data_IF_058055110381
#
_entry.id   IF_058055110381
#
_cell.length_a   1.000
_cell.length_b   1.000
_cell.length_c   1.000
_cell.angle_alpha   90.00
_cell.angle_beta   90.00
_cell.angle_gamma   90.00
#
_symmetry.space_group_name_H-M   'P 1'
#
loop_
_entity.id
_entity.type
_entity.pdbx_description
1 polymer ?
#
# COMPACT_ATOMS: atom_id res chain seq x y z
N UNK A 1 -12.23 -8.54 1.25
CA UNK A 1 -11.19 -9.46 2.19
C UNK A 1 -9.81 -9.91 1.37
N UNK A 2 -8.22 -9.18 2.12
CA UNK A 2 -6.95 -10.01 1.32
C UNK A 2 -6.92 -11.47 0.77
N UNK A 3 -6.55 -11.70 0.01
CA UNK A 3 -5.95 -12.89 -0.42
C UNK A 3 -4.56 -13.54 -0.26
N UNK A 4 -4.54 -14.97 0.33
CA UNK A 4 -3.26 -15.39 0.52
C UNK A 4 -1.99 -14.70 -0.23
N UNK A 5 -0.65 -14.44 0.39
CA UNK A 5 0.39 -13.96 -0.12
C UNK A 5 1.61 -15.08 0.26
N UNK A 6 2.24 -15.71 -1.16
CA UNK A 6 3.11 -16.34 -1.07
C UNK A 6 4.41 -16.25 -2.38
N UNK A 7 5.00 -17.61 -2.48
CA UNK A 7 5.99 -17.80 -3.77
C UNK A 7 4.72 -17.78 -4.83
N UNK A 8 3.76 -18.28 -5.07
CA UNK A 8 3.10 -18.56 -6.11
C UNK A 8 2.00 -17.03 -6.43
N UNK A 9 1.91 -16.49 -5.24
CA UNK A 9 0.76 -15.31 -5.65
C UNK A 9 1.25 -14.21 -4.69
N UNK A 10 2.86 -13.43 -4.95
CA UNK A 10 3.58 -12.75 -4.46
C UNK A 10 3.31 -11.35 -3.73
N UNK A 11 2.03 -11.02 -4.24
CA UNK A 11 1.63 -9.91 -3.85
C UNK A 11 -0.16 -9.51 -3.21
N UNK A 12 0.23 -8.92 -2.48
CA UNK A 12 -1.01 -8.70 -1.71
C UNK A 12 -1.86 -7.89 -2.69
N UNK A 13 -3.28 -8.33 -2.30
CA UNK A 13 -4.07 -8.05 -3.25
C UNK A 13 -5.64 -8.34 -2.17
N UNK A 14 -6.61 -7.86 -3.00
CA UNK A 14 -8.18 -7.49 -2.72
C UNK A 14 -8.72 -9.60 -3.17
N UNK A 15 -9.49 -9.73 -2.28
CA UNK A 15 -10.43 -10.59 -3.35
C UNK A 15 -10.84 -9.89 -4.62
N UNK A 16 -11.00 -10.49 -6.21
CA UNK A 16 -11.17 -10.01 -7.22
C UNK A 16 -12.55 -10.07 -7.24
N UNK A 17 -13.37 -8.74 -7.75
CA UNK A 17 -14.81 -8.62 -7.55
C UNK A 17 -15.74 -8.64 -6.78
N UNK A 18 -14.84 -8.00 -5.55
CA UNK A 18 -15.42 -8.20 -4.21
C UNK A 18 -15.96 -6.74 -4.13
N UNK A 19 -17.14 -7.01 -3.65
CA UNK A 19 -17.91 -5.29 -2.93
C UNK A 19 -17.98 -5.11 -1.38
N UNK A 20 -17.67 -4.65 -1.39
CA UNK A 20 -17.59 -3.60 0.26
C UNK A 20 -17.49 -2.67 0.46
N UNK A 21 -17.97 -1.97 1.64
CA UNK A 21 -17.89 -0.48 2.11
C UNK A 21 -16.86 0.11 3.12
N UNK A 22 -16.38 0.77 2.73
CA UNK A 22 -15.06 1.34 3.35
C UNK A 22 -15.72 2.92 4.36
N UNK A 23 -15.61 2.36 5.93
CA UNK A 23 -16.39 3.78 6.56
C UNK A 23 -15.11 4.09 7.58
N UNK A 24 -15.53 5.16 7.91
CA UNK A 24 -14.16 5.80 8.65
C UNK A 24 -14.95 6.56 10.45
N UNK A 25 -14.35 6.01 11.25
CA UNK A 25 -15.31 6.81 12.40
C UNK A 25 -16.27 5.84 13.33
N UNK A 26 -16.95 6.55 14.04
CA UNK A 26 -17.96 5.84 15.22
C UNK A 26 -19.08 6.82 14.26
N UNK A 27 -19.50 7.68 13.56
CA UNK A 27 -20.21 8.29 13.16
C UNK A 27 -20.44 7.76 11.58
N UNK A 28 -19.52 6.99 10.84
CA UNK A 28 -19.37 6.96 9.25
C UNK A 28 -19.15 8.40 8.72
N UNK A 29 -18.28 9.64 8.98
CA UNK A 29 -18.18 10.09 8.61
C UNK A 29 -17.41 10.21 7.27
N UNK A 30 -17.06 9.42 6.46
CA UNK A 30 -16.72 8.75 5.48
C UNK A 30 -17.58 7.24 5.18
N UNK A 31 -17.92 7.37 4.26
CA UNK A 31 -18.80 6.47 3.83
C UNK A 31 -19.05 6.16 1.90
N UNK A 32 -18.21 4.98 1.71
CA UNK A 32 -17.93 4.94 0.58
C UNK A 32 -18.16 3.34 -0.10
N UNK A 33 -19.24 3.19 -1.16
CA UNK A 33 -19.38 1.94 -1.51
C UNK A 33 -18.27 1.14 -2.44
N UNK A 34 -17.13 0.20 -2.20
CA UNK A 34 -16.28 0.43 -3.52
C UNK A 34 -16.63 -1.50 -4.11
N UNK A 35 -16.38 -1.56 -5.40
CA UNK A 35 -16.10 -2.97 -5.88
C UNK A 35 -14.68 -3.10 -6.46
N UNK A 36 -13.93 -4.41 -6.45
CA UNK A 36 -12.62 -4.29 -6.36
C UNK A 36 -12.84 -4.54 -7.58
N UNK A 37 -11.67 -4.37 -8.97
CA UNK A 37 -11.38 -4.80 -10.00
C UNK A 37 -11.09 -6.47 -10.49
N UNK A 38 -11.17 -7.24 -11.43
CA UNK A 38 -10.94 -8.65 -11.89
C UNK A 38 -9.41 -8.94 -11.37
N UNK A 39 -8.70 -8.18 -10.55
CA UNK A 39 -7.07 -8.48 -10.03
C UNK A 39 -7.12 -8.37 -8.91
N UNK A 40 -8.31 -7.14 -8.20
CA UNK A 40 -8.36 -7.16 -6.75
C UNK A 40 -7.99 -6.08 -6.38
N UNK A 41 -7.75 -4.58 -7.48
CA UNK A 41 -7.45 -3.42 -6.75
C UNK A 41 -8.46 -2.96 -6.45
N UNK A 42 -8.07 -1.96 -5.80
CA UNK A 42 -9.57 -0.71 -5.39
C UNK A 42 -9.41 0.08 -6.45
N UNK A 43 -10.37 -0.32 -7.61
CA UNK A 43 -10.69 1.18 -8.79
C UNK A 43 -11.31 0.50 -9.30
N UNK A 44 -12.43 0.99 -10.06
CA UNK A 44 -13.28 0.64 -11.15
C UNK A 44 -12.48 0.57 -12.62
N UNK A 45 -11.46 0.67 -12.93
CA UNK A 45 -10.66 0.69 -13.69
C UNK A 45 -10.25 -1.40 -13.77
N UNK A 46 -10.69 -1.81 -14.72
CA UNK A 46 -10.19 -3.63 -15.55
C UNK A 46 -8.85 -3.12 -16.29
N UNK A 47 -8.24 -4.29 -15.99
CA UNK A 47 -6.69 -4.34 -16.21
C UNK A 47 -6.69 -5.28 -17.56
N UNK A 48 -6.56 -4.85 -18.80
CA UNK A 48 -6.01 -5.77 -19.91
C UNK A 48 -5.00 -5.70 -20.30
N UNK A 49 -4.60 -7.53 -20.65
CA UNK A 49 -2.77 -8.06 -20.74
C UNK A 49 -2.66 -7.46 -21.88
N UNK A 50 -3.36 -7.05 -22.74
CA UNK A 50 -3.23 -6.41 -24.23
C UNK A 50 -2.88 -5.46 -24.57
N UNK A 51 -3.46 -4.58 -23.61
CA UNK A 51 -3.26 -3.03 -23.52
C UNK A 51 -1.67 -2.13 -23.16
N UNK A 52 -1.38 -1.57 -24.05
CA UNK A 52 -0.10 -0.63 -23.40
C UNK A 52 -0.92 0.54 -22.07
N UNK A 53 -0.63 0.31 -20.99
CA UNK A 53 -0.93 1.40 -20.13
C UNK A 53 0.19 2.02 -19.33
N UNK A 54 0.00 3.01 -18.29
CA UNK A 54 0.76 3.62 -17.55
C UNK A 54 0.31 2.89 -16.36
N UNK A 55 1.41 2.29 -15.66
CA UNK A 55 1.18 1.50 -14.16
C UNK A 55 1.70 2.52 -13.05
N UNK A 56 0.22 2.81 -11.88
CA UNK A 56 0.77 3.84 -11.02
C UNK A 56 0.93 3.14 -9.96
N UNK A 57 1.59 3.02 -9.04
CA UNK A 57 2.27 2.51 -7.84
C UNK A 57 2.41 3.25 -6.58
N UNK A 58 1.81 2.80 -5.43
CA UNK A 58 1.78 2.80 -4.40
C UNK A 58 1.27 3.13 -3.05
N UNK A 59 0.86 3.13 -2.21
CA UNK A 59 0.05 3.13 -0.58
C UNK A 59 -1.48 3.31 -0.86
N UNK A 60 -1.88 3.49 0.46
CA UNK A 60 -3.32 3.82 0.80
C UNK A 60 -3.94 5.29 -0.10
N UNK A 61 -2.90 6.34 -1.24
CA UNK A 61 -2.80 6.94 -2.04
C UNK A 61 -3.40 6.51 -3.20
N UNK A 62 -3.03 5.64 -3.80
CA UNK A 62 -3.58 4.73 -5.00
C UNK A 62 -4.62 3.65 -4.82
N UNK A 63 -4.75 2.88 -3.40
CA UNK A 63 -5.63 2.10 -3.48
C UNK A 63 -6.80 3.17 -3.14
N UNK A 64 -6.85 4.49 -2.75
CA UNK A 64 -7.62 5.51 -2.62
C UNK A 64 -9.70 5.22 -2.29
N UNK A 65 -9.46 4.25 -1.14
CA UNK A 65 -10.27 3.72 -0.18
C UNK A 65 -11.27 4.68 0.33
N UNK A 66 -10.90 5.94 0.46
CA UNK A 66 -11.76 7.35 1.03
C UNK A 66 -12.51 7.99 0.13
N UNK A 67 -12.93 8.12 -1.48
CA UNK A 67 -13.29 8.37 -2.26
C UNK A 67 -13.96 7.66 -3.00
N UNK A 68 -14.63 8.30 -4.13
CA UNK A 68 -15.65 6.97 -4.90
C UNK A 68 -14.82 6.35 -6.28
N UNK A 69 -14.56 5.26 -6.53
CA UNK A 69 -13.46 4.94 -7.66
C UNK A 69 -13.14 5.82 -8.89
N UNK A 70 -13.69 6.79 -9.06
CA UNK A 70 -13.14 7.68 -10.21
C UNK A 70 -13.22 9.25 -10.09
N UNK A 71 -12.98 9.75 -8.78
CA UNK A 71 -12.42 10.63 -8.04
C UNK A 71 -10.91 10.20 -7.92
N UNK A 72 -10.14 9.83 -7.36
CA UNK A 72 -8.86 9.92 -7.38
C UNK A 72 -8.24 10.11 -8.81
N UNK A 73 -6.73 10.15 -8.82
CA UNK A 73 -5.87 10.95 -9.32
C UNK A 73 -6.16 10.38 -10.85
N UNK A 74 -6.07 8.69 -10.55
CA UNK A 74 -5.85 7.77 -11.70
C UNK A 74 -7.04 7.88 -12.11
N UNK A 75 -8.07 7.65 -11.75
CA UNK A 75 -9.24 7.45 -12.34
C UNK A 75 -10.19 8.60 -13.05
N UNK A 76 -9.56 10.06 -12.32
CA UNK A 76 -9.54 11.47 -13.31
C UNK A 76 -8.72 11.11 -14.81
N UNK A 77 -7.59 10.31 -14.55
CA UNK A 77 -6.93 10.06 -15.67
C UNK A 77 -7.33 9.10 -16.55
N UNK A 78 -7.99 8.31 -16.15
CA UNK A 78 -8.96 7.35 -16.88
C UNK A 78 -10.09 8.04 -18.06
N UNK A 79 -10.49 8.99 -17.10
CA UNK A 79 -11.48 9.62 -17.81
C UNK A 79 -11.41 10.74 -18.78
N UNK A 80 -9.71 11.10 -18.65
CA UNK A 80 -9.34 11.85 -19.66
C UNK A 80 -8.64 11.11 -20.84
N UNK A 81 -8.68 9.86 -20.80
CA UNK A 81 -8.50 8.78 -21.62
C UNK A 81 -6.97 8.38 -21.76
N UNK A 82 -6.59 8.57 -20.69
CA UNK A 82 -5.13 7.70 -20.67
C UNK A 82 -5.54 5.93 -19.60
N UNK A 83 -4.78 5.04 -20.48
CA UNK A 83 -4.76 3.66 -20.14
C UNK A 83 -4.31 3.79 -18.63
N UNK A 84 -4.52 3.77 -17.68
CA UNK A 84 -3.92 3.33 -16.61
C UNK A 84 -4.43 2.78 -15.18
N UNK A 85 -3.08 1.48 -14.89
CA UNK A 85 -2.98 0.78 -13.71
C UNK A 85 -2.81 1.28 -12.34
N UNK A 86 -3.92 1.69 -11.84
CA UNK A 86 -3.26 1.68 -10.26
C UNK A 86 -3.27 0.84 -9.41
N UNK A 87 -2.15 0.50 -8.63
CA UNK A 87 -1.45 -0.71 -7.92
C UNK A 87 -1.14 -0.29 -7.16
N UNK A 88 -2.41 -0.31 -5.99
CA UNK A 88 -1.83 -0.12 -4.42
C UNK A 88 -2.64 -0.66 -3.14
N UNK A 89 -2.15 -0.58 -1.90
CA UNK A 89 -2.75 -1.07 -1.23
C UNK A 89 -2.22 -0.72 0.40
N UNK A 90 -3.22 -0.13 0.97
CA UNK A 90 -2.81 0.39 2.37
C UNK A 90 -1.70 0.29 3.00
N UNK A 91 -0.89 0.67 3.30
CA UNK A 91 0.09 0.29 4.65
C UNK A 91 1.38 -0.32 3.31
N UNK A 92 1.31 -0.41 2.08
CA UNK A 92 2.63 -0.56 1.32
C UNK A 92 3.31 0.53 1.50
N UNK A 93 5.23 -0.10 1.34
CA UNK A 93 6.12 0.92 1.14
C UNK A 93 6.84 0.85 0.13
N UNK A 94 8.03 1.73 0.22
CA UNK A 94 8.70 1.59 -1.41
C UNK A 94 9.46 -0.09 -1.64
N UNK A 95 9.60 -0.68 -0.43
CA UNK A 95 9.42 -2.25 -0.65
C UNK A 95 8.63 -2.82 -1.74
N UNK A 96 7.29 -2.81 -0.71
CA UNK A 96 6.52 -3.57 -1.72
C UNK A 96 6.20 -2.93 -2.85
N UNK A 97 6.52 -2.09 -3.38
CA UNK A 97 6.57 -1.10 -4.62
C UNK A 97 7.60 -1.62 -5.34
N UNK A 98 8.64 -2.17 -5.12
CA UNK A 98 9.05 -3.30 -6.08
C UNK A 98 8.91 -4.29 -6.26
N UNK A 99 7.86 -5.23 -5.76
CA UNK A 99 7.33 -6.45 -5.36
C UNK A 99 6.20 -6.03 -6.99
N UNK A 100 5.34 -4.47 -6.62
CA UNK A 100 4.38 -4.17 -7.32
C UNK A 100 4.79 -4.17 -8.91
N UNK A 101 5.89 -3.26 -9.13
CA UNK A 101 6.64 -2.66 -10.19
C UNK A 101 7.30 -4.51 -11.10
N UNK A 102 7.70 -5.23 -10.30
CA UNK A 102 7.95 -6.20 -10.96
C UNK A 102 6.95 -7.64 -11.42
N UNK A 103 5.99 -7.53 -10.79
CA UNK A 103 4.59 -7.90 -10.64
C UNK A 103 3.46 -7.09 -12.10
N UNK A 104 3.36 -5.58 -12.15
CA UNK A 104 2.50 -5.57 -13.01
C UNK A 104 3.81 -5.50 -14.64
N UNK A 105 5.17 -5.28 -14.87
CA UNK A 105 5.72 -5.53 -15.92
C UNK A 105 5.71 -6.85 -16.38
N UNK A 106 5.99 -8.16 -15.57
CA UNK A 106 5.38 -9.35 -16.08
C UNK A 106 4.32 -10.02 -16.27
N UNK A 107 2.98 -8.96 -15.98
CA UNK A 107 1.68 -9.28 -15.95
C UNK A 107 1.11 -8.37 -17.21
N UNK A 108 1.66 -7.44 -17.04
CA UNK A 108 0.84 -6.17 -18.44
C UNK A 108 1.79 -5.27 -19.44
N UNK A 109 1.39 -4.57 -20.17
CA UNK A 109 2.60 -3.98 -21.36
C UNK A 109 2.82 -2.42 -20.27
N UNK A 110 2.74 -2.71 -19.26
CA UNK A 110 3.27 -1.19 -18.33
C UNK A 110 4.79 -0.83 -19.32
N UNK A 111 4.01 0.47 -20.20
CA UNK A 111 4.72 1.39 -20.79
C UNK A 111 5.94 2.25 -19.65
N UNK A 112 5.05 3.30 -18.50
CA UNK A 112 5.66 3.70 -17.63
C UNK A 112 5.36 3.38 -16.63
N UNK A 113 6.17 3.26 -15.21
CA UNK A 113 5.76 3.69 -13.80
C UNK A 113 5.96 5.18 -13.31
N UNK A 114 4.67 5.14 -12.42
CA UNK A 114 4.33 6.25 -11.90
C UNK A 114 4.27 5.81 -10.20
N UNK A 115 5.82 6.18 -9.34
CA UNK A 115 5.23 6.01 -8.15
C UNK A 115 5.10 6.56 -7.06
N UNK A 116 3.83 6.33 -6.42
CA UNK A 116 3.42 7.90 -5.12
C UNK A 116 4.20 7.26 -4.37
N UNK A 117 4.65 8.42 -3.59
CA UNK A 117 5.89 7.93 -2.40
C UNK A 117 5.19 8.95 -0.87
N UNK A 118 4.67 8.19 0.22
CA UNK A 118 4.44 9.37 1.31
C UNK A 118 5.70 9.39 2.13
N UNK A 119 5.71 10.25 3.68
CA UNK A 119 7.14 10.29 4.03
C UNK A 119 6.80 8.84 4.90
N UNK A 120 6.14 8.62 5.56
CA UNK A 120 6.15 7.00 5.82
C UNK A 120 7.06 5.43 5.22
N UNK A 121 6.96 5.75 3.45
CA UNK A 121 7.24 4.46 3.19
C UNK A 121 8.61 4.22 2.98
N UNK A 122 9.54 4.91 3.69
CA UNK A 122 10.79 4.90 3.57
C UNK A 122 11.43 4.12 4.70
N UNK A 123 10.98 4.20 5.76
CA UNK A 123 11.44 3.64 7.19
C UNK A 123 10.29 2.30 7.39
N UNK A 124 9.52 2.76 6.93
CA UNK A 124 8.26 1.02 7.01
C UNK A 124 9.05 -0.08 5.84
N UNK A 125 9.72 0.04 4.88
CA UNK A 125 10.38 -0.26 4.05
C UNK A 125 11.40 -1.61 4.41
N UNK A 126 12.05 -1.07 5.48
CA UNK A 126 12.76 -2.24 6.24
C UNK A 126 12.41 -3.10 7.50
N UNK A 127 12.81 -4.20 6.97
CA UNK A 127 12.55 -5.33 7.97
C UNK A 127 12.61 -5.65 9.29
N UNK A 128 13.53 -4.35 9.28
CA UNK A 128 14.29 -4.60 11.16
C UNK A 128 13.20 -3.62 11.48
N UNK A 129 12.65 -2.31 10.94
CA UNK A 129 11.12 -1.62 11.11
C UNK A 129 9.93 -2.38 11.28
N UNK A 130 9.76 -2.42 9.99
CA UNK A 130 8.40 -3.64 10.01
C UNK A 130 7.97 -4.65 9.30
N UNK A 131 7.56 -5.83 9.61
CA UNK A 131 7.23 -7.00 9.19
C UNK A 131 5.80 -7.67 9.25
N UNK A 132 4.95 -6.67 8.87
CA UNK A 132 3.60 -7.08 8.70
C UNK A 132 3.38 -8.25 7.36
N UNK A 133 2.42 -9.25 8.09
CA UNK A 133 2.41 -10.21 7.06
C UNK A 133 1.23 -9.61 5.30
N UNK A 134 1.86 -10.58 3.95
CA UNK A 134 1.58 -10.02 3.22
C UNK A 134 2.32 -8.86 2.33
N UNK A 135 3.34 -8.46 2.79
CA UNK A 135 4.19 -7.49 2.11
C UNK A 135 5.70 -7.66 2.35
N UNK A 136 6.27 -6.99 1.33
CA UNK A 136 7.96 -7.18 0.75
C UNK A 136 8.24 -6.15 1.88
N UNK A 137 9.35 -6.61 2.40
CA UNK A 137 11.01 -5.67 3.07
C UNK A 137 11.95 -5.73 2.47
N UNK A 138 12.75 -4.45 2.49
CA UNK A 138 14.27 -4.70 2.96
C UNK A 138 14.42 -5.39 3.59
N UNK A 139 15.84 -6.47 3.23
CA UNK A 139 16.56 -7.08 4.41
C UNK A 139 17.92 -6.30 4.93
N UNK A 140 17.36 -5.37 5.81
CA UNK A 140 18.41 -4.64 6.29
C UNK A 140 19.55 -4.49 6.87
N UNK A 141 19.14 -6.14 7.22
CA UNK A 141 20.34 -7.23 8.32
C UNK A 141 20.87 -7.70 7.60
N UNK A 142 21.26 -7.89 6.05
CA UNK A 142 21.96 -8.36 5.50
C UNK A 142 22.31 -7.41 4.15
N UNK A 143 21.55 -8.05 2.61
CA UNK A 143 21.89 -7.23 1.75
C UNK A 143 21.09 -6.42 1.00
N UNK A 144 19.94 -5.94 1.67
CA UNK A 144 18.95 -5.47 1.34
C UNK A 144 18.00 -5.90 -0.02
N UNK A 145 18.31 -7.02 0.11
CA UNK A 145 17.24 -8.11 -0.76
C UNK A 145 15.89 -7.76 -0.30
N UNK A 146 14.73 -8.06 -1.41
CA UNK A 146 13.31 -8.06 -1.22
C UNK A 146 13.40 -9.37 -0.43
N UNK A 147 12.40 -9.33 0.94
CA UNK A 147 11.97 -10.41 1.08
C UNK A 147 10.35 -10.70 1.69
N UNK A 148 9.65 -11.64 1.25
CA UNK A 148 8.19 -11.52 1.66
C UNK A 148 7.95 -12.06 2.45
N UNK A 149 7.32 -11.48 3.62
CA UNK A 149 6.43 -12.29 4.82
C UNK A 149 5.18 -12.90 4.85
N UNK A 150 5.00 -13.97 4.21
CA UNK A 150 3.52 -15.16 3.75
C UNK A 150 2.55 -14.56 4.74
N UNK A 151 1.66 -14.47 4.10
CA UNK A 151 -0.11 -14.48 4.47
C UNK A 151 -0.79 -15.29 4.22
N UNK A 152 -1.20 -16.36 5.43
CA UNK A 152 -2.91 -16.52 5.06
C UNK A 152 -3.53 -16.29 5.85
N UNK A 153 -5.00 -16.98 5.21
CA UNK A 153 -6.20 -16.30 5.85
C UNK A 153 -6.44 -16.91 6.79
N UNK A 154 -6.61 -16.62 8.57
CA UNK A 154 -7.32 -17.32 9.14
C UNK A 154 -8.42 -17.62 9.22
N UNK A 155 -9.03 -19.08 9.19
CA UNK A 155 -10.60 -19.22 9.06
C UNK A 155 -11.48 -18.30 10.47
N UNK A 156 -11.14 -18.95 11.29
CA UNK A 156 -11.61 -17.82 12.32
C UNK A 156 -11.45 -16.51 12.04
N UNK A 157 -10.77 -15.79 11.81
CA UNK A 157 -10.61 -14.30 11.43
C UNK A 157 -11.50 -13.60 10.48
N UNK A 158 -11.86 -15.05 9.19
CA UNK A 158 -12.18 -14.45 8.01
C UNK A 158 -14.06 -14.81 8.82
N UNK A 159 -14.23 -15.67 9.38
CA UNK A 159 -15.62 -16.08 10.23
C UNK A 159 -15.87 -14.61 10.89
N UNK A 160 -15.33 -14.14 11.48
CA UNK A 160 -15.59 -12.74 12.52
C UNK A 160 -15.52 -11.86 11.05
N UNK A 161 -15.08 -11.82 10.59
CA UNK A 161 -15.24 -10.72 9.46
C UNK A 161 -16.94 -10.61 8.86
N UNK A 162 -17.53 -11.72 9.10
CA UNK A 162 -18.97 -11.58 8.42
C UNK A 162 -19.85 -10.74 9.22
N UNK A 163 -19.53 -10.46 10.75
CA UNK A 163 -20.53 -9.90 11.35
C UNK A 163 -20.02 -8.12 11.81
N UNK A 164 -21.03 -7.40 11.29
CA UNK A 164 -21.25 -5.94 11.00
C UNK A 164 -20.28 -5.57 12.28
N UNK A 165 -21.32 -5.85 13.44
CA UNK A 165 -20.57 -5.38 14.90
C UNK A 165 -18.57 -5.56 14.94
N UNK A 166 -18.30 -7.08 14.22
CA UNK A 166 -16.87 -6.84 14.71
C UNK A 166 -16.37 -6.10 13.95
N UNK A 167 -16.68 -5.45 12.51
CA UNK A 167 -15.83 -4.97 12.00
C UNK A 167 -16.17 -4.02 12.14
N UNK A 168 -17.23 -3.11 12.95
CA UNK A 168 -17.56 -1.70 13.24
C UNK A 168 -16.09 -1.71 14.50
N UNK A 169 -16.59 -2.79 15.31
CA UNK A 169 -15.27 -2.17 16.66
C UNK A 169 -14.12 -2.07 16.11
N UNK A 170 -13.84 -3.04 15.69
CA UNK A 170 -12.14 -3.24 14.50
C UNK A 170 -11.78 -2.18 13.68
N UNK A 171 -12.63 -1.85 12.28
CA UNK A 171 -12.21 -0.93 11.74
C UNK A 171 -12.62 0.83 12.36
N UNK A 172 -14.03 0.60 12.60
CA UNK A 172 -14.23 1.92 12.98
C UNK A 172 -13.85 3.06 14.19
N UNK A 173 -14.09 2.07 15.19
CA UNK A 173 -13.97 2.17 16.88
C UNK A 173 -12.38 1.66 17.06
N UNK A 174 -11.68 1.35 16.04
CA UNK A 174 -10.28 0.93 16.25
C UNK A 174 -10.00 0.53 17.83
N UNK A 175 -11.18 0.08 18.26
CA UNK A 175 -11.27 -0.98 20.12
C UNK A 175 -9.48 -1.48 20.27
N UNK A 176 -9.37 -2.02 19.72
CA UNK A 176 -7.85 -3.20 19.47
C UNK A 176 -6.48 -1.65 19.62
N UNK A 177 -6.76 -0.80 19.05
CA UNK A 177 -5.24 0.24 19.29
C UNK A 177 -5.57 0.95 20.60
N UNK A 178 -6.95 1.46 20.62
CA UNK A 178 -7.24 1.78 21.76
C UNK A 178 -7.39 1.55 23.30
N UNK A 179 -7.19 -0.11 23.54
CA UNK A 179 -6.82 -0.92 24.24
C UNK A 179 -5.27 -0.89 24.65
N UNK A 180 -4.84 -1.03 23.32
CA UNK A 180 -3.63 -1.51 23.11
C UNK A 180 -2.64 -0.18 23.79
N UNK A 181 -3.21 0.64 23.54
CA UNK A 181 -2.66 2.12 24.26
C UNK A 181 -2.84 2.06 25.46
N UNK A 182 -4.25 1.65 26.47
CA UNK A 182 -4.42 1.90 27.70
C UNK A 182 -3.21 1.02 28.36
N UNK A 183 -2.78 -0.45 27.57
CA UNK A 183 -2.49 -1.80 28.25
C UNK A 183 -0.93 -1.54 28.15
N UNK A 184 -0.31 -0.74 27.06
CA UNK A 184 1.22 -0.46 27.04
C UNK A 184 1.51 0.86 26.36
N UNK A 185 1.34 1.71 27.76
CA UNK A 185 1.47 3.42 27.06
C UNK A 185 3.30 3.34 27.07
N UNK A 186 4.04 3.06 26.97
CA UNK A 186 5.39 2.95 26.86
C UNK A 186 5.77 2.44 25.58
N UNK A 187 4.68 1.90 25.01
CA UNK A 187 5.53 1.18 23.62
C UNK A 187 5.01 2.24 22.74
N UNK A 188 4.15 3.52 22.88
CA UNK A 188 3.69 4.52 22.15
C UNK A 188 4.41 5.77 22.15
N UNK A 189 4.80 5.82 23.49
CA UNK A 189 5.62 7.09 23.88
C UNK A 189 7.19 7.22 23.37
N UNK A 190 8.04 5.91 23.42
CA UNK A 190 9.29 5.33 23.02
C UNK A 190 9.44 5.25 21.28
N UNK A 191 8.25 5.73 20.76
CA UNK A 191 8.39 6.34 19.07
C UNK A 191 8.50 7.39 18.90
N UNK A 192 7.55 8.06 19.95
CA UNK A 192 8.28 9.52 19.74
C UNK A 192 8.81 10.57 20.28
N UNK A 193 9.81 9.79 21.38
CA UNK A 193 10.91 10.46 22.10
C UNK A 193 12.15 10.45 21.88
N UNK A 194 12.84 9.39 20.89
CA UNK A 194 14.23 9.06 20.33
C UNK A 194 14.24 8.58 19.19
N UNK A 195 15.18 8.67 18.18
CA UNK A 195 15.18 8.20 16.59
C UNK A 195 15.25 9.20 15.67
N UNK A 196 14.76 10.41 15.75
CA UNK A 196 14.94 11.21 14.36
C UNK A 196 15.94 10.93 13.64
N UNK A 197 17.39 10.82 14.12
CA UNK A 197 18.17 10.57 13.86
C UNK A 197 18.85 9.27 12.93
N UNK A 198 18.09 8.13 13.80
CA UNK A 198 17.61 6.82 13.57
C UNK A 198 17.28 6.55 12.59
N UNK A 199 15.94 7.22 12.13
CA UNK A 199 14.91 7.38 11.27
C UNK A 199 15.39 7.74 10.05
N UNK A 200 15.95 9.15 9.81
CA UNK A 200 16.86 9.46 8.73
C UNK A 200 17.81 8.81 7.88
N UNK A 201 18.65 7.85 9.08
CA UNK A 201 19.40 7.09 8.14
C UNK A 201 18.67 5.90 7.73
N UNK A 202 17.82 5.06 8.58
CA UNK A 202 17.09 4.05 7.82
C UNK A 202 16.51 4.44 6.63
N UNK A 203 15.33 5.36 6.44
CA UNK A 203 15.02 5.76 4.84
C UNK A 203 16.12 6.30 4.51
N UNK A 204 17.43 6.58 4.48
CA UNK A 204 18.41 6.54 3.87
C UNK A 204 19.05 5.31 3.03
N UNK A 205 18.67 4.53 3.87
CA UNK A 205 19.03 2.67 3.21
C UNK A 205 18.17 2.58 2.51
N UNK A 206 16.90 2.94 2.99
CA UNK A 206 15.87 2.18 2.30
C UNK A 206 15.72 3.20 1.51
N UNK A 207 16.59 3.97 0.70
CA UNK A 207 16.21 4.43 -0.84
C UNK A 207 17.29 4.02 -1.90
N UNK A 208 18.41 3.84 -1.02
CA UNK A 208 19.64 3.15 -0.96
C UNK A 208 19.28 1.52 -1.88
N UNK A 209 18.46 0.98 -1.19
CA UNK A 209 18.09 -0.82 -1.57
C UNK A 209 16.78 -0.55 -2.63
N UNK A 210 15.87 0.76 -2.60
CA UNK A 210 14.70 0.79 -2.88
C UNK A 210 15.19 1.02 -4.19
N UNK A 211 16.33 1.90 -4.89
CA UNK A 211 16.81 2.12 -6.01
C UNK A 211 17.59 0.88 -6.57
N UNK A 212 18.31 0.39 -5.92
CA UNK A 212 19.09 -0.56 -5.98
C UNK A 212 18.19 -2.06 -6.50
N UNK A 213 16.97 -2.15 -6.15
CA UNK A 213 16.02 -3.48 -6.29
C UNK A 213 15.79 -2.93 -8.00
N UNK A 214 15.19 -1.52 -7.48
CA UNK A 214 14.80 -0.91 -9.20
C UNK A 214 15.14 -1.15 -10.41
N UNK A 215 16.28 -1.25 -10.44
CA UNK A 215 17.06 -1.49 -11.50
C UNK A 215 17.28 -2.94 -11.92
N UNK A 216 16.62 -3.88 -11.48
CA UNK A 216 16.07 -5.21 -11.95
C UNK A 216 14.82 -4.82 -12.56
N UNK A 217 14.21 -4.31 -12.59
CA UNK A 217 13.10 -4.22 -12.80
C UNK A 217 12.99 -3.54 -14.48
N UNK A 218 12.70 -4.20 -15.51
CA UNK A 218 13.03 -3.86 -16.80
C UNK A 218 12.50 -2.84 -17.68
N UNK A 219 13.03 -1.86 -17.35
CA UNK A 219 12.24 -0.14 -18.11
C UNK A 219 13.90 0.35 -17.19
N UNK A 220 13.72 1.41 -18.44
CA UNK A 220 14.47 2.43 -18.64
C UNK A 220 13.83 3.71 -17.41
N UNK A 221 14.83 4.66 -16.91
CA UNK A 221 14.65 6.03 -16.16
C UNK A 221 13.92 6.50 -16.49
N UNK A 222 13.65 6.84 -17.87
CA UNK A 222 12.74 8.01 -18.34
C UNK A 222 11.60 7.56 -18.72
N UNK A 223 11.36 6.23 -18.56
CA UNK A 223 10.11 5.40 -17.97
C UNK A 223 9.41 5.37 -16.99
N UNK A 224 10.37 6.19 -16.10
CA UNK A 224 9.77 5.93 -14.02
C UNK A 224 9.43 7.29 -13.87
N UNK A 225 8.79 7.68 -12.95
CA UNK A 225 8.24 8.57 -12.57
C UNK A 225 8.17 8.75 -11.25
N UNK A 226 8.38 9.73 -9.95
CA UNK A 226 8.31 9.75 -8.87
C UNK A 226 7.91 11.06 -8.47
N UNK A 227 6.51 10.79 -7.75
CA UNK A 227 5.49 11.90 -7.10
C UNK A 227 5.52 11.62 -5.41
N UNK A 228 6.33 12.93 -5.06
CA UNK A 228 6.58 12.68 -3.61
C UNK A 228 5.68 13.59 -2.74
N UNK A 229 4.53 12.90 -1.99
CA UNK A 229 3.82 13.98 -0.91
C UNK A 229 4.91 14.72 -0.40
N UNK A 230 4.13 16.05 -0.55
CA UNK A 230 4.25 17.27 -0.09
C UNK A 230 4.73 17.88 1.57
N UNK A 231 5.59 18.41 1.71
CA UNK A 231 5.79 18.90 3.12
C UNK A 231 4.25 19.69 3.94
N UNK A 232 3.61 18.74 4.33
CA UNK A 232 2.47 19.06 4.85
C UNK A 232 2.37 19.88 5.71
N UNK A 233 3.37 20.22 6.89
CA UNK A 233 3.16 21.45 7.63
C UNK A 233 3.46 22.85 7.31
N UNK A 234 4.48 22.61 6.19
CA UNK A 234 5.00 23.82 5.32
C UNK A 234 3.63 24.00 4.54
N UNK A 235 2.89 23.19 3.95
CA UNK A 235 1.64 23.77 3.11
C UNK A 235 0.55 23.97 3.89
N UNK A 236 0.11 23.89 4.97
CA UNK A 236 -1.10 24.06 5.62
C UNK A 236 -0.47 25.09 6.64
N UNK A 237 0.65 25.19 7.17
CA UNK A 237 1.40 26.07 7.89
C UNK A 237 1.31 28.14 7.09
N UNK A 238 1.61 27.84 5.65
CA UNK A 238 1.62 28.99 4.62
C UNK A 238 3.29 29.83 4.78
#
# INVERSE_FOLDING_TARGET
>A
MIQPVNKTSPIIHFKPKHKYVFATEWNGEIIVGHTTNGYGFNTAIEFDRGKVANCVIGDSYVEAMHVNAEDPFHGILSGLGFTVYPIGISGSSLSQYVAFAKWAISNFKCKRLLFVIVINDFDESLISYKKNPGYHYLDDNNNGELKLIPYQVSGFKSFLRKFALVNYLYDNLKITGRVNRFINPKRFDSRNADGQGDKLMLSKSAIDYFFHELKTVNLSSNQMAMVLDGDRHSIYDG
#
